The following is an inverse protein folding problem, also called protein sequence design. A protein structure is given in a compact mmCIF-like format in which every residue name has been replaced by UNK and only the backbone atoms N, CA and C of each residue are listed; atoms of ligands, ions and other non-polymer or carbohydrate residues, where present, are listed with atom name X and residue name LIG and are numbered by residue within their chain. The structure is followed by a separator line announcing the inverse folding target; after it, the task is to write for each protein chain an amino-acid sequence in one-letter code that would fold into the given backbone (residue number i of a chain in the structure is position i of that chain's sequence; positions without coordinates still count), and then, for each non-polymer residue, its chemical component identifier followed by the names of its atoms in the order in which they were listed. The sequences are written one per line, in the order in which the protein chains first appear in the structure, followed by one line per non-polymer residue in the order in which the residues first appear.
data_IF_524864988606
#
_entry.id   IF_524864988606
#
_cell.length_a   1.000
_cell.length_b   1.000
_cell.length_c   1.000
_cell.angle_alpha   90.00
_cell.angle_beta   90.00
_cell.angle_gamma   90.00
#
_symmetry.space_group_name_H-M   'P 1'
#
loop_
_entity.id
_entity.type
_entity.pdbx_description
1 polymer ?
#
# COMPACT_ATOMS: atom_id res chain seq x y z
N UNK A 1 15.32 16.65 42.58
CA UNK A 1 14.64 16.06 41.48
C UNK A 1 15.06 15.23 40.74
N UNK A 2 14.53 13.84 39.92
CA UNK A 2 15.36 12.93 39.65
C UNK A 2 15.28 13.46 37.54
N UNK A 3 16.22 13.41 36.88
CA UNK A 3 16.01 13.99 35.45
C UNK A 3 15.46 12.25 34.78
N UNK A 4 15.13 11.14 35.36
CA UNK A 4 14.38 10.01 34.78
C UNK A 4 12.67 10.24 34.76
N UNK A 5 12.42 11.34 35.68
CA UNK A 5 10.85 11.25 35.62
C UNK A 5 10.61 12.14 34.90
N UNK A 6 11.37 13.33 34.27
CA UNK A 6 10.77 14.30 33.14
C UNK A 6 10.77 13.48 31.96
N UNK A 7 11.59 12.66 31.65
CA UNK A 7 11.78 12.00 30.55
C UNK A 7 10.56 10.97 30.39
N UNK A 8 9.92 10.71 31.32
CA UNK A 8 8.39 9.76 30.98
C UNK A 8 7.65 10.51 30.81
N UNK A 9 7.53 11.79 31.33
CA UNK A 9 6.38 12.76 31.22
C UNK A 9 6.61 13.37 29.92
N UNK A 10 7.80 13.29 29.19
CA UNK A 10 7.77 14.30 27.99
C UNK A 10 7.47 12.82 26.88
N UNK A 11 7.48 11.48 27.16
CA UNK A 11 6.84 10.60 26.39
C UNK A 11 5.64 10.65 26.53
N UNK A 12 4.82 10.61 27.40
CA UNK A 12 3.51 11.04 27.95
C UNK A 12 3.09 11.83 26.65
N UNK A 13 3.58 12.99 26.55
CA UNK A 13 3.10 14.23 26.01
C UNK A 13 3.59 14.18 24.27
N UNK A 14 4.23 13.43 24.14
CA UNK A 14 4.39 12.96 22.62
C UNK A 14 3.95 11.64 21.98
N UNK A 15 3.08 11.16 23.02
CA UNK A 15 1.92 9.77 22.40
C UNK A 15 0.81 10.27 22.33
N UNK A 16 0.21 11.49 23.58
CA UNK A 16 -0.66 12.02 22.71
C UNK A 16 -0.99 13.11 21.76
N UNK A 17 0.58 13.46 21.22
CA UNK A 17 0.74 14.23 20.14
C UNK A 17 0.95 13.35 18.63
N UNK A 18 1.11 12.34 18.62
CA UNK A 18 0.59 10.76 17.63
C UNK A 18 -0.86 10.77 18.28
N UNK A 19 -2.07 11.43 18.20
CA UNK A 19 -3.42 11.25 17.73
C UNK A 19 -3.42 10.44 16.87
N UNK A 20 -4.05 9.06 16.50
CA UNK A 20 -4.23 8.13 15.31
C UNK A 20 -4.25 9.30 14.40
N UNK A 21 -3.32 9.23 13.15
CA UNK A 21 -3.55 10.42 12.22
C UNK A 21 -4.44 10.52 11.62
N UNK A 22 -5.10 11.22 11.93
CA UNK A 22 -6.64 11.36 11.56
C UNK A 22 -7.18 10.29 10.67
N UNK A 23 -7.23 8.66 11.27
CA UNK A 23 -6.48 7.62 10.59
C UNK A 23 -7.67 7.55 9.39
N UNK A 24 -6.14 7.92 8.03
CA UNK A 24 -6.45 8.50 6.80
C UNK A 24 -7.82 7.87 6.23
N UNK A 25 -9.36 8.83 6.44
CA UNK A 25 -10.47 8.82 5.98
C UNK A 25 -10.00 8.48 4.58
N UNK A 26 -9.65 7.42 3.86
CA UNK A 26 -9.87 7.18 2.29
C UNK A 26 -11.14 7.31 2.35
N UNK A 27 -11.73 8.42 1.77
CA UNK A 27 -12.35 8.75 1.11
C UNK A 27 -12.35 7.97 0.15
N UNK A 28 -13.36 6.55 0.03
CA UNK A 28 -13.32 6.15 -1.34
C UNK A 28 -14.32 7.33 -2.11
N UNK A 29 -13.12 7.87 -2.60
CA UNK A 29 -13.57 8.66 -4.01
C UNK A 29 -13.46 7.81 -5.05
N UNK A 30 -14.48 7.56 -5.47
CA UNK A 30 -14.51 6.01 -6.43
C UNK A 30 -13.26 6.05 -7.64
N UNK A 31 -12.17 5.44 -7.15
CA UNK A 31 -11.16 5.62 -7.99
C UNK A 31 -11.16 5.01 -9.49
N UNK A 32 -10.81 5.05 -10.63
CA UNK A 32 -11.23 4.83 -12.08
C UNK A 32 -11.07 3.38 -12.03
N UNK A 33 -12.37 2.81 -12.26
CA UNK A 33 -12.30 1.36 -12.89
C UNK A 33 -11.12 1.31 -14.40
N UNK A 34 -10.16 0.45 -13.96
CA UNK A 34 -8.84 0.34 -14.75
C UNK A 34 -9.67 -1.03 -16.18
N UNK A 35 -9.57 -0.33 -17.31
CA UNK A 35 -10.29 -0.86 -18.31
C UNK A 35 -9.72 -2.48 -18.76
N UNK A 36 -10.12 -2.87 -19.02
CA UNK A 36 -9.61 -4.45 -18.79
C UNK A 36 -10.71 -4.99 -20.16
N UNK A 37 -10.08 -5.92 -21.10
CA UNK A 37 -10.73 -6.75 -21.61
C UNK A 37 -11.10 -8.47 -20.76
N UNK A 38 -12.23 -9.03 -21.45
CA UNK A 38 -13.10 -9.72 -20.85
C UNK A 38 -11.61 -11.08 -20.34
N UNK A 39 -10.95 -11.37 -21.33
CA UNK A 39 -9.92 -12.23 -21.38
C UNK A 39 -9.21 -12.08 -20.35
N UNK A 40 -8.22 -10.49 -20.40
CA UNK A 40 -7.29 -10.58 -19.58
C UNK A 40 -8.27 -10.49 -17.98
N UNK A 41 -9.44 -10.03 -17.79
CA UNK A 41 -10.01 -9.87 -16.92
C UNK A 41 -9.70 -11.36 -16.53
N UNK A 42 -10.38 -12.25 -16.94
CA UNK A 42 -10.27 -13.82 -16.23
C UNK A 42 -8.83 -14.89 -16.35
N UNK A 43 -8.03 -14.24 -16.95
CA UNK A 43 -6.98 -14.57 -16.40
C UNK A 43 -6.42 -13.98 -15.14
N UNK A 44 -6.94 -12.69 -14.54
CA UNK A 44 -6.16 -11.77 -13.51
C UNK A 44 -6.98 -12.13 -12.59
N UNK A 45 -8.11 -12.67 -12.65
CA UNK A 45 -8.99 -13.04 -11.67
C UNK A 45 -8.84 -14.43 -11.03
N UNK A 46 -8.05 -15.16 -11.72
CA UNK A 46 -7.51 -16.86 -11.33
C UNK A 46 -6.34 -15.91 -11.00
N UNK A 47 -5.36 -15.18 -11.19
CA UNK A 47 -4.18 -14.98 -10.49
C UNK A 47 -4.43 -14.68 -8.98
N UNK A 48 -5.57 -13.38 -8.72
CA UNK A 48 -6.10 -13.46 -7.37
C UNK A 48 -6.48 -14.58 -6.45
N UNK A 49 -7.30 -15.27 -7.39
CA UNK A 49 -7.49 -16.25 -6.72
C UNK A 49 -6.72 -17.68 -6.07
N UNK A 50 -6.01 -17.74 -6.77
CA UNK A 50 -4.12 -18.34 -6.14
C UNK A 50 -3.36 -17.51 -5.12
N UNK A 51 -3.55 -16.20 -5.42
CA UNK A 51 -2.85 -15.10 -4.80
C UNK A 51 -3.74 -15.19 -3.33
N UNK A 52 -4.84 -14.65 -3.33
CA UNK A 52 -5.13 -14.29 -2.08
C UNK A 52 -6.04 -15.02 -1.20
N UNK A 53 -7.38 -15.52 -2.57
CA UNK A 53 -8.46 -16.11 -1.72
C UNK A 53 -8.53 -17.79 -1.49
N UNK A 54 -7.50 -18.62 -1.87
CA UNK A 54 -7.71 -20.15 -2.19
C UNK A 54 -6.28 -20.69 -0.85
N UNK A 55 -5.53 -19.65 -0.95
CA UNK A 55 -4.89 -20.71 0.33
C UNK A 55 -5.45 -20.39 1.58
N UNK A 56 -5.19 -21.04 2.51
CA UNK A 56 -5.68 -21.07 3.89
C UNK A 56 -5.04 -19.94 4.70
N UNK A 57 -3.31 -19.68 4.51
CA UNK A 57 -3.34 -18.95 4.77
C UNK A 57 -2.44 -17.79 4.00
N UNK A 58 -3.38 -16.67 3.29
CA UNK A 58 -2.70 -15.97 2.21
C UNK A 58 -1.30 -15.24 2.85
N UNK A 59 -0.67 -14.57 1.72
CA UNK A 59 0.31 -13.73 2.44
C UNK A 59 -0.21 -12.34 2.42
N UNK A 60 -0.09 -11.45 3.11
CA UNK A 60 -0.32 -9.94 3.26
C UNK A 60 0.07 -9.02 2.36
N UNK A 61 1.54 -9.63 2.27
CA UNK A 61 2.51 -9.16 1.02
C UNK A 61 2.82 -9.63 0.06
N UNK A 62 2.80 -9.18 -1.30
CA UNK A 62 2.79 -9.61 -2.69
C UNK A 62 3.61 -8.76 -3.29
N UNK A 63 4.87 -9.15 -4.15
CA UNK A 63 5.94 -8.23 -4.61
C UNK A 63 5.70 -8.85 -6.32
N UNK A 64 5.21 -7.86 -7.09
CA UNK A 64 4.72 -7.83 -8.65
C UNK A 64 6.29 -7.52 -9.35
N UNK A 65 6.98 -8.25 -9.76
CA UNK A 65 8.25 -7.89 -10.53
C UNK A 65 8.37 -8.87 -12.63
N UNK A 66 9.21 -8.09 -12.75
CA UNK A 66 9.51 -8.67 -14.22
C UNK A 66 11.17 -8.90 -14.94
N UNK A 67 11.54 -9.57 -15.34
CA UNK A 67 12.97 -9.37 -15.68
C UNK A 67 12.67 -8.61 -16.90
N UNK A 68 11.70 -8.27 -17.84
CA UNK A 68 11.71 -7.44 -18.72
C UNK A 68 11.15 -6.14 -18.56
N UNK A 69 11.79 -4.91 -19.51
CA UNK A 69 11.03 -3.97 -18.92
C UNK A 69 10.12 -3.67 -19.99
N UNK A 70 8.92 -2.82 -19.34
CA UNK A 70 7.71 -2.94 -20.68
C UNK A 70 6.90 -4.10 -20.57
N UNK A 71 7.14 -5.10 -20.18
CA UNK A 71 6.50 -6.77 -19.81
C UNK A 71 4.70 -6.39 -19.17
N UNK A 72 4.41 -5.62 -18.94
CA UNK A 72 3.13 -5.06 -18.10
C UNK A 72 3.15 -5.38 -16.74
N UNK A 73 4.11 -5.63 -16.64
CA UNK A 73 4.41 -6.31 -14.90
C UNK A 73 3.32 -5.10 -13.94
N UNK A 74 3.51 -3.74 -14.35
CA UNK A 74 2.90 -2.72 -13.32
C UNK A 74 0.74 -2.78 -14.08
N UNK A 75 0.74 -3.12 -15.03
CA UNK A 75 -0.68 -2.92 -15.58
C UNK A 75 -0.92 -4.27 -14.86
N UNK A 76 -0.62 -5.74 -14.57
CA UNK A 76 -0.78 -6.95 -13.63
C UNK A 76 -1.49 -6.45 -12.12
N UNK A 77 -0.03 -5.96 -11.75
CA UNK A 77 -0.21 -5.67 -10.67
C UNK A 77 -1.18 -4.52 -10.11
N UNK A 78 -1.39 -3.62 -10.58
CA UNK A 78 -2.95 -2.65 -10.86
C UNK A 78 -3.86 -3.63 -11.08
N UNK A 79 -4.13 -3.97 -11.70
CA UNK A 79 -5.72 -5.06 -11.89
C UNK A 79 -5.82 -6.09 -11.01
N UNK A 80 -4.86 -6.77 -10.71
CA UNK A 80 -4.71 -7.35 -9.39
C UNK A 80 -5.34 -7.41 -8.34
N UNK A 81 -5.00 -6.02 -8.14
CA UNK A 81 -5.01 -5.08 -6.79
C UNK A 81 -6.50 -4.46 -6.39
N UNK A 82 -7.14 -4.14 -7.84
CA UNK A 82 -8.28 -3.27 -8.27
C UNK A 82 -9.37 -4.68 -8.01
N UNK A 83 -9.31 -5.97 -8.78
CA UNK A 83 -9.85 -7.04 -8.64
C UNK A 83 -10.04 -7.39 -7.32
N UNK A 84 -9.04 -7.30 -6.57
CA UNK A 84 -8.59 -8.46 -5.02
C UNK A 84 -9.49 -7.31 -4.36
N UNK A 85 -9.19 -6.04 -4.13
CA UNK A 85 -9.98 -5.19 -3.42
C UNK A 85 -11.43 -4.82 -3.71
N UNK A 86 -11.95 -5.35 -4.94
CA UNK A 86 -13.63 -5.48 -5.09
C UNK A 86 -13.97 -6.53 -4.75
N UNK A 87 -13.24 -7.99 -4.20
CA UNK A 87 -13.42 -9.07 -3.66
C UNK A 87 -12.90 -9.70 -2.39
N UNK A 88 -12.92 -8.38 -1.61
CA UNK A 88 -12.63 -8.52 -0.27
C UNK A 88 -13.63 -7.47 0.74
N UNK A 89 -14.11 -7.49 1.66
CA UNK A 89 -14.55 -6.96 2.67
C UNK A 89 -13.06 -6.10 3.62
N UNK A 90 -11.77 -5.78 2.93
CA UNK A 90 -10.62 -5.39 3.51
C UNK A 90 -10.18 -4.53 2.71
N UNK A 91 -9.28 -3.65 3.48
CA UNK A 91 -8.49 -2.59 2.76
C UNK A 91 -7.36 -2.70 1.72
N UNK A 92 -7.02 -2.98 0.55
CA UNK A 92 -5.81 -2.93 0.00
C UNK A 92 -4.84 -1.90 -0.24
N UNK A 93 -3.53 -2.21 0.00
CA UNK A 93 -2.52 -0.70 -0.23
C UNK A 93 -1.50 -1.81 -1.48
N UNK A 94 -1.83 -0.72 -2.50
CA UNK A 94 -1.07 -1.03 -3.61
C UNK A 94 0.34 0.28 -3.73
N UNK A 95 1.27 -0.12 -3.74
CA UNK A 95 2.61 0.69 -3.27
C UNK A 95 3.34 0.39 -4.86
N UNK A 96 3.68 1.76 -5.31
CA UNK A 96 4.87 1.63 -6.38
C UNK A 96 5.77 2.07 -5.85
N UNK A 97 6.79 0.59 -6.25
CA UNK A 97 7.74 0.38 -5.40
C UNK A 97 9.54 0.40 -6.80
N UNK A 98 8.82 0.33 -7.74
CA UNK A 98 9.31 1.08 -8.81
C UNK A 98 10.14 2.73 -9.12
N UNK A 99 11.19 1.84 -8.55
CA UNK A 99 11.11 4.04 -7.96
C UNK A 99 12.27 4.80 -9.68
N UNK A 100 12.28 3.80 -10.28
CA UNK A 100 13.44 3.83 -11.68
C UNK A 100 12.24 4.51 -12.88
N UNK A 101 10.95 4.04 -12.71
CA UNK A 101 9.97 4.49 -13.83
C UNK A 101 8.24 3.85 -13.19
N UNK A 102 8.52 4.92 -12.25
CA UNK A 102 6.86 4.72 -11.47
C UNK A 102 5.63 5.08 -12.41
N UNK A 103 4.54 4.00 -12.25
CA UNK A 103 3.79 4.27 -13.52
C UNK A 103 2.30 3.99 -12.70
N UNK A 104 2.05 3.48 -11.55
CA UNK A 104 0.95 3.66 -10.90
C UNK A 104 0.08 4.51 -10.95
N UNK A 105 0.79 5.64 -10.39
CA UNK A 105 0.43 7.30 -10.21
C UNK A 105 -0.45 7.58 -11.14
N UNK A 106 -0.32 7.24 -12.62
CA UNK A 106 -0.69 7.27 -13.57
C UNK A 106 -1.99 6.67 -14.52
N UNK A 107 -1.58 5.34 -14.13
CA UNK A 107 -3.01 4.38 -14.22
C UNK A 107 -4.23 4.57 -13.13
N UNK A 108 -4.08 5.48 -12.06
CA UNK A 108 -4.95 5.86 -11.10
C UNK A 108 -5.65 7.28 -11.56
N UNK A 109 -4.84 8.10 -11.82
CA UNK A 109 -5.18 9.63 -12.64
C UNK A 109 -4.50 10.46 -10.78
N UNK A 110 -3.69 9.64 -10.05
CA UNK A 110 -3.81 10.28 -9.10
C UNK A 110 -2.04 11.07 -8.92
N UNK A 111 -1.73 12.07 -8.39
CA UNK A 111 -0.75 12.96 -8.30
C UNK A 111 0.60 12.08 -7.86
N UNK A 112 1.74 12.38 -8.65
CA UNK A 112 3.07 12.05 -8.13
C UNK A 112 4.16 13.07 -7.39
N UNK A 113 3.84 14.04 -6.59
CA UNK A 113 4.57 15.24 -6.02
C UNK A 113 4.81 14.72 -4.73
N UNK A 114 4.30 13.60 -4.12
CA UNK A 114 4.88 13.34 -2.71
C UNK A 114 4.70 11.46 -2.84
N UNK A 115 5.18 10.78 -2.74
CA UNK A 115 5.20 9.48 -2.62
C UNK A 115 6.27 8.39 -1.57
N UNK A 116 6.12 7.31 -1.86
CA UNK A 116 6.95 6.28 -1.54
C UNK A 116 8.43 7.06 -0.83
N UNK A 117 9.22 7.58 -2.11
CA UNK A 117 10.48 8.26 -1.76
C UNK A 117 10.68 9.32 -0.47
N UNK A 118 10.08 9.98 -0.44
CA UNK A 118 9.69 10.98 0.45
C UNK A 118 9.36 10.40 2.00
N UNK A 119 8.78 9.30 2.23
CA UNK A 119 8.75 8.96 3.56
C UNK A 119 9.97 8.03 3.36
N UNK A 120 10.36 7.28 2.73
CA UNK A 120 11.83 6.67 2.80
C UNK A 120 13.08 7.68 3.14
N UNK A 121 13.11 9.02 2.76
CA UNK A 121 14.12 10.37 3.01
C UNK A 121 14.12 10.63 4.61
N UNK A 122 12.58 10.60 4.77
CA UNK A 122 12.22 11.15 6.54
C UNK A 122 12.76 10.22 7.85
N UNK A 123 14.06 10.74 7.96
CA UNK A 123 14.91 10.47 8.95
C UNK A 123 14.31 9.85 10.24
N UNK A 124 13.31 10.61 10.28
CA UNK A 124 11.90 10.28 11.96
C UNK A 124 11.28 8.91 11.53
N UNK A 125 11.61 8.38 10.38
CA UNK A 125 10.19 7.14 10.43
C UNK A 125 11.09 5.81 11.03
N UNK A 126 10.10 5.64 12.24
CA UNK A 126 10.59 4.32 12.64
C UNK A 126 10.25 3.39 12.34
N UNK A 127 10.87 2.19 11.58
CA UNK A 127 9.75 1.13 10.56
C UNK A 127 9.35 0.23 11.43
N UNK A 128 10.03 0.10 13.15
CA UNK A 128 9.62 -0.85 13.72
C UNK A 128 8.50 -0.92 14.77
N UNK A 129 7.66 0.62 14.24
CA UNK A 129 6.21 1.02 14.51
C UNK A 129 4.97 0.17 13.82
N UNK A 130 5.89 0.09 12.69
CA UNK A 130 4.45 0.04 11.33
C UNK A 130 3.86 -1.61 11.43
N UNK A 131 4.83 -2.65 11.93
CA UNK A 131 4.22 -3.49 11.83
C UNK A 131 3.50 -4.53 13.38
N UNK A 132 3.56 -3.52 14.04
CA UNK A 132 3.07 -4.11 15.24
C UNK A 132 1.31 -3.39 15.83
N UNK A 133 0.99 -3.26 14.49
CA UNK A 133 -0.17 -2.64 14.68
C UNK A 133 -1.33 -3.54 13.27
N UNK A 134 -0.79 -4.71 12.56
CA UNK A 134 -2.10 -5.35 11.69
C UNK A 134 -2.10 -6.70 12.95
#
# INVERSE_FOLDING_TARGET
MSKRFEVLNRIDREFELLKPADRLTFRADAYPVLPIDQASRSEVEKLVNRLFLLPSSPPNVVVFTALEPRSGCSRVCAHAADLFASKVNASVCLVDANLDQPSLHTRFGVPNQSGLTDILKDVGWDMKNVTSQV
#
